data_IF_869818082470
#
_entry.id   IF_869818082470
#
_cell.length_a   1.000
_cell.length_b   1.000
_cell.length_c   1.000
_cell.angle_alpha   90.00
_cell.angle_beta   90.00
_cell.angle_gamma   90.00
#
_symmetry.space_group_name_H-M   'P 1'
#
loop_
_entity.id
_entity.type
_entity.pdbx_description
1 polymer ?
#
# COMPACT_ATOMS: atom_id res chain seq x y z
N UNK A 1 -11.45 2.43 -6.26
CA UNK A 1 -11.78 1.45 -5.76
C UNK A 1 -13.42 0.71 -5.62
N UNK A 2 -13.63 -0.57 -5.86
CA UNK A 2 -14.36 -1.47 -5.97
C UNK A 2 -14.49 -2.38 -5.05
N UNK A 3 -15.70 -2.02 -3.79
CA UNK A 3 -15.82 -2.64 -2.08
C UNK A 3 -16.05 -4.27 -2.79
N UNK A 4 -16.74 -4.83 -3.82
CA UNK A 4 -17.46 -5.66 -3.89
C UNK A 4 -16.00 -6.16 -4.77
N UNK A 5 -15.33 -6.21 -5.84
CA UNK A 5 -13.96 -6.96 -5.42
C UNK A 5 -13.07 -7.63 -4.57
N UNK A 6 -12.81 -6.00 -3.64
CA UNK A 6 -11.91 -6.08 -2.48
C UNK A 6 -12.36 -7.47 -1.65
N UNK A 7 -13.60 -7.52 -1.50
CA UNK A 7 -14.35 -8.26 -0.71
C UNK A 7 -14.27 -9.97 -1.22
N UNK A 8 -14.16 -10.21 -2.25
CA UNK A 8 -14.12 -11.18 -3.04
C UNK A 8 -12.51 -11.83 -2.95
N UNK A 9 -11.24 -11.25 -2.93
CA UNK A 9 -10.22 -11.44 -2.27
C UNK A 9 -9.72 -11.48 -0.78
N UNK A 10 -10.78 -11.46 0.14
CA UNK A 10 -10.67 -11.77 1.91
C UNK A 10 -11.21 -13.19 2.01
N UNK A 11 -10.50 -13.87 2.67
CA UNK A 11 -10.69 -14.74 3.45
C UNK A 11 -10.18 -14.20 5.02
N UNK A 12 -11.33 -15.41 5.97
CA UNK A 12 -10.97 -15.75 7.18
C UNK A 12 -10.14 -16.48 7.82
N UNK A 13 -9.01 -16.81 8.42
CA UNK A 13 -8.57 -18.12 9.30
C UNK A 13 -9.74 -18.24 10.58
N UNK A 14 -10.02 -18.97 10.74
CA UNK A 14 -11.23 -19.90 12.08
C UNK A 14 -10.13 -21.06 12.61
N UNK A 15 -10.64 -20.92 14.20
CA UNK A 15 -9.96 -21.84 14.89
C UNK A 15 -11.21 -22.89 15.11
N UNK A 16 -11.15 -23.87 15.73
CA UNK A 16 -12.15 -25.53 15.66
C UNK A 16 -13.04 -24.45 16.42
N UNK A 17 -13.04 -23.83 16.71
CA UNK A 17 -14.32 -22.63 17.62
C UNK A 17 -15.24 -22.16 16.24
N UNK A 18 -14.73 -21.54 15.39
CA UNK A 18 -14.90 -20.93 14.46
C UNK A 18 -14.64 -19.97 14.79
N UNK A 19 -13.97 -19.24 15.67
CA UNK A 19 -13.43 -17.70 15.54
C UNK A 19 -12.73 -17.57 14.96
N UNK A 20 -12.90 -15.57 14.53
CA UNK A 20 -11.68 -15.66 13.59
C UNK A 20 -10.62 -15.27 13.92
N UNK A 21 -9.27 -15.65 13.75
CA UNK A 21 -7.81 -15.74 14.43
C UNK A 21 -7.19 -14.86 13.45
N UNK A 22 -7.61 -14.39 12.14
CA UNK A 22 -6.53 -14.04 11.01
C UNK A 22 -7.28 -13.40 9.95
N UNK A 23 -6.67 -12.82 9.23
CA UNK A 23 -7.33 -12.30 7.66
C UNK A 23 -6.31 -12.67 7.08
N UNK A 24 -7.01 -13.25 5.55
CA UNK A 24 -5.76 -13.58 4.74
C UNK A 24 -6.47 -12.90 3.78
N UNK A 25 -5.36 -12.29 2.80
CA UNK A 25 -5.47 -11.44 1.58
C UNK A 25 -4.98 -11.39 0.66
N UNK A 26 -5.70 -12.10 -0.48
CA UNK A 26 -5.54 -13.03 -2.18
C UNK A 26 -4.57 -11.52 -2.65
N UNK A 27 -3.41 -11.28 -2.65
CA UNK A 27 -3.00 -10.50 -3.16
C UNK A 27 -2.45 -10.67 -4.67
N UNK A 28 -3.35 -12.07 -5.43
CA UNK A 28 -3.53 -12.28 -7.04
C UNK A 28 -4.67 -11.11 -7.56
N UNK A 29 -5.65 -11.10 -6.35
CA UNK A 29 -6.39 -9.81 -6.58
C UNK A 29 -5.79 -8.46 -6.80
N UNK A 30 -6.57 -7.73 -7.76
CA UNK A 30 -5.85 -6.40 -8.04
C UNK A 30 -6.42 -5.50 -7.16
N UNK A 31 -7.75 -5.73 -6.95
CA UNK A 31 -8.33 -4.69 -6.18
C UNK A 31 -7.79 -5.12 -4.37
N UNK A 32 -6.84 -5.55 -3.96
CA UNK A 32 -6.49 -6.34 -2.89
C UNK A 32 -5.19 -5.34 -3.14
N UNK A 33 -4.25 -5.77 -4.10
CA UNK A 33 -3.29 -5.45 -4.00
C UNK A 33 -3.07 -3.69 -3.66
N UNK A 34 -4.21 -2.91 -4.72
CA UNK A 34 -4.43 -1.61 -4.61
C UNK A 34 -4.12 -1.24 -3.61
N UNK A 35 -5.19 -1.76 -2.60
CA UNK A 35 -5.57 -1.38 -1.10
C UNK A 35 -4.24 -1.60 -0.04
N UNK A 36 -3.38 -2.58 -0.69
CA UNK A 36 -2.50 -3.27 0.40
C UNK A 36 -0.91 -1.93 -0.26
N UNK A 37 -0.77 -1.87 -1.28
CA UNK A 37 0.13 -1.02 -1.18
C UNK A 37 -0.14 0.68 -1.11
N UNK A 38 -1.51 0.85 -1.10
CA UNK A 38 -1.74 2.49 -0.56
C UNK A 38 -1.63 2.19 1.04
N UNK A 39 -1.76 1.40 1.83
CA UNK A 39 -1.50 1.12 2.66
C UNK A 39 -0.27 1.05 3.19
N UNK A 40 0.54 0.93 2.52
CA UNK A 40 2.02 0.17 2.82
C UNK A 40 2.76 1.91 2.51
N UNK A 41 2.13 2.59 1.29
CA UNK A 41 2.59 3.80 0.90
C UNK A 41 2.08 4.90 2.13
N UNK A 42 1.14 4.52 2.59
CA UNK A 42 0.93 5.10 4.08
C UNK A 42 1.66 5.05 5.14
N UNK A 43 2.06 4.03 5.40
CA UNK A 43 2.95 4.01 6.44
C UNK A 43 4.27 4.42 6.25
N UNK A 44 4.81 4.32 5.00
CA UNK A 44 6.09 4.87 4.29
C UNK A 44 5.85 6.10 4.74
N UNK A 45 5.08 6.76 3.96
CA UNK A 45 4.86 8.63 4.36
C UNK A 45 4.71 8.95 5.96
N UNK A 46 4.40 8.10 6.96
CA UNK A 46 4.37 8.36 8.41
C UNK A 46 6.01 7.86 9.07
N UNK A 47 6.54 7.07 8.92
CA UNK A 47 7.89 6.99 9.24
C UNK A 47 8.55 7.88 8.33
N UNK A 48 8.69 8.33 7.09
CA UNK A 48 9.50 9.23 6.69
C UNK A 48 8.84 10.83 6.92
N UNK A 49 7.91 10.71 7.76
CA UNK A 49 7.51 12.55 7.55
C UNK A 49 8.82 13.10 8.31
N UNK A 50 9.75 12.93 8.77
CA UNK A 50 10.81 13.69 9.51
C UNK A 50 12.00 13.53 8.59
N UNK A 51 11.61 13.01 7.62
CA UNK A 51 13.27 13.13 6.54
C UNK A 51 13.03 14.54 5.98
N UNK A 52 14.58 15.24 5.67
CA UNK A 52 14.47 16.45 4.77
C UNK A 52 13.77 16.38 3.80
N UNK A 53 13.06 17.53 3.33
CA UNK A 53 12.36 17.56 1.86
C UNK A 53 12.89 18.23 1.07
N UNK A 54 12.99 17.85 -0.37
CA UNK A 54 13.36 18.98 -1.25
C UNK A 54 12.61 19.83 -2.05
N UNK A 55 12.60 20.92 -2.67
CA UNK A 55 11.98 21.57 -2.99
C UNK A 55 11.88 20.69 -4.66
N UNK A 56 10.56 20.91 -4.95
CA UNK A 56 9.55 20.67 -6.39
C UNK A 56 10.97 21.11 -7.56
N UNK A 57 11.31 22.06 -7.99
CA UNK A 57 12.20 22.67 -8.82
C UNK A 57 13.72 21.84 -8.48
N UNK A 58 14.23 21.89 -7.10
CA UNK A 58 15.63 21.34 -7.01
C UNK A 58 15.25 19.82 -7.72
N UNK A 59 14.86 18.95 -7.38
CA UNK A 59 14.17 17.86 -7.94
C UNK A 59 14.23 17.43 -9.09
N UNK A 60 13.88 18.55 -9.64
CA UNK A 60 13.19 18.21 -11.33
C UNK A 60 14.69 19.08 -11.92
N UNK A 61 15.76 19.86 -11.28
CA UNK A 61 16.78 20.29 -11.99
C UNK A 61 17.64 19.21 -12.25
N UNK A 62 17.87 18.84 -10.81
CA UNK A 62 18.79 17.43 -11.17
C UNK A 62 18.09 16.45 -11.72
N UNK A 63 17.10 15.61 -11.85
CA UNK A 63 16.71 14.86 -12.97
C UNK A 63 17.00 14.95 -14.42
N UNK A 64 16.67 16.65 -14.90
CA UNK A 64 16.94 17.06 -16.15
C UNK A 64 18.38 17.44 -16.76
N UNK A 65 19.13 17.69 -15.30
CA UNK A 65 20.99 17.51 -15.36
C UNK A 65 21.43 15.90 -15.59
N UNK A 66 21.29 15.08 -15.42
CA UNK A 66 21.54 14.01 -14.69
C UNK A 66 21.07 13.02 -16.45
N UNK A 67 20.31 13.49 -17.36
CA UNK A 67 19.89 12.69 -18.58
C UNK A 67 20.59 13.59 -19.60
N UNK A 68 21.60 14.51 -19.41
CA UNK A 68 22.28 15.01 -20.40
C UNK A 68 23.94 14.02 -20.74
#
# INVERSE_FOLDING_TARGET
>A
MNVAAIRQGISYVTNSKGEKTALQLDLTNEAVQEMVEDLIDTLDVIERRSEPTLLFEEVKNEILLNRS
#
